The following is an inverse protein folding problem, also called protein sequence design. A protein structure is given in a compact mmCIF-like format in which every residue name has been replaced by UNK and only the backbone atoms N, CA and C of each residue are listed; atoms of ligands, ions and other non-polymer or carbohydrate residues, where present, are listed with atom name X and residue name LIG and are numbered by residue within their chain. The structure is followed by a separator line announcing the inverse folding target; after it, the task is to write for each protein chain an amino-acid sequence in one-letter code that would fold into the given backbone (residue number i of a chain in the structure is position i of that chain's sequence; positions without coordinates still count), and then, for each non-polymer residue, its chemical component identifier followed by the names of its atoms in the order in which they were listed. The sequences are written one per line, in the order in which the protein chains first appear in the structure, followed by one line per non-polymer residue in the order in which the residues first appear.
data_IF_784791689542
#
_entry.id   IF_784791689542
#
_cell.length_a   1.000
_cell.length_b   1.000
_cell.length_c   1.000
_cell.angle_alpha   90.00
_cell.angle_beta   90.00
_cell.angle_gamma   90.00
#
_symmetry.space_group_name_H-M   'P 1'
#
loop_
_entity.id
_entity.type
_entity.pdbx_description
1 polymer ?
#
# COMPACT_ATOMS: atom_id res chain seq x y z
N UNK A 1 45.63 11.31 66.11
CA UNK A 1 44.92 12.17 64.68
C UNK A 1 44.04 13.33 65.18
N UNK A 2 44.30 14.60 65.05
CA UNK A 2 43.85 15.54 65.77
C UNK A 2 42.33 15.82 64.41
N UNK A 3 41.25 16.03 65.01
CA UNK A 3 39.91 16.60 64.46
C UNK A 3 40.21 16.79 63.42
N UNK A 4 40.78 18.33 63.36
CA UNK A 4 41.23 18.77 62.13
C UNK A 4 42.04 18.18 60.96
N UNK A 5 42.43 16.79 61.19
CA UNK A 5 42.71 16.37 59.87
C UNK A 5 41.56 15.67 58.92
N UNK A 6 40.54 15.08 60.13
CA UNK A 6 39.30 14.22 59.72
C UNK A 6 38.60 15.33 59.04
N UNK A 7 38.31 16.95 59.36
CA UNK A 7 37.71 17.72 58.68
C UNK A 7 38.33 18.32 57.37
N UNK A 8 39.43 18.15 57.22
CA UNK A 8 40.09 18.74 55.44
C UNK A 8 39.65 17.35 54.50
N UNK A 9 40.06 15.88 55.30
CA UNK A 9 39.76 14.40 54.40
C UNK A 9 38.11 14.69 53.99
N UNK A 10 37.14 15.34 54.59
CA UNK A 10 35.35 15.15 54.38
C UNK A 10 35.31 15.86 53.70
N UNK A 11 36.33 17.49 53.46
CA UNK A 11 36.18 18.20 52.40
C UNK A 11 36.42 17.94 51.24
N UNK A 12 37.88 16.98 50.96
CA UNK A 12 38.44 16.96 49.77
C UNK A 12 37.02 15.69 49.11
N UNK A 13 36.78 14.95 49.76
CA UNK A 13 35.81 14.08 49.50
C UNK A 13 34.55 14.30 49.01
N UNK A 14 33.96 15.70 49.31
CA UNK A 14 32.90 16.37 48.81
C UNK A 14 33.12 16.87 47.63
N UNK A 15 34.65 17.32 47.10
CA UNK A 15 34.53 18.34 45.89
C UNK A 15 34.94 17.66 44.77
N UNK A 16 35.23 15.75 44.90
CA UNK A 16 35.43 14.95 43.67
C UNK A 16 33.91 14.25 43.54
N UNK A 17 33.13 14.26 43.67
CA UNK A 17 31.50 14.28 43.62
C UNK A 17 30.64 15.14 42.60
N UNK A 18 31.46 16.18 42.22
CA UNK A 18 30.65 16.92 41.43
C UNK A 18 31.19 17.43 40.06
N UNK A 19 32.13 16.08 39.21
CA UNK A 19 32.60 16.41 38.56
C UNK A 19 32.32 15.58 37.23
N UNK A 20 31.33 14.44 37.56
CA UNK A 20 30.59 13.47 37.04
C UNK A 20 29.33 13.39 36.89
N UNK A 21 28.45 15.06 36.45
CA UNK A 21 27.15 15.04 35.95
C UNK A 21 27.18 15.68 34.30
N UNK A 22 28.19 15.33 33.65
CA UNK A 22 28.28 16.18 32.29
C UNK A 22 28.20 14.64 31.50
N UNK A 23 27.83 13.71 31.35
CA UNK A 23 27.59 12.51 30.26
C UNK A 23 26.15 13.33 29.89
N UNK A 24 25.71 14.39 29.00
CA UNK A 24 25.10 14.96 27.76
C UNK A 24 24.76 13.38 27.17
N UNK A 25 24.24 12.48 27.64
CA UNK A 25 23.70 11.07 26.72
C UNK A 25 22.82 11.98 25.34
N UNK A 26 23.06 11.84 24.53
CA UNK A 26 22.34 12.39 23.59
C UNK A 26 21.14 10.86 23.72
N UNK A 27 19.74 11.20 23.95
CA UNK A 27 19.03 10.43 24.10
C UNK A 27 18.54 10.49 22.29
N UNK A 28 19.41 9.09 22.17
CA UNK A 28 18.66 8.67 20.48
C UNK A 28 17.06 8.63 20.20
N UNK A 29 16.57 9.67 20.05
CA UNK A 29 15.13 9.98 19.90
C UNK A 29 14.91 8.66 18.90
N UNK A 30 14.46 7.80 19.40
CA UNK A 30 13.63 6.44 18.28
C UNK A 30 13.09 7.14 17.44
N UNK A 31 13.61 6.63 15.81
CA UNK A 31 12.47 7.11 14.82
C UNK A 31 11.12 6.78 15.36
N UNK A 32 9.92 7.78 15.24
CA UNK A 32 8.56 7.63 15.21
C UNK A 32 8.39 6.31 14.58
N UNK A 33 7.16 5.89 14.76
CA UNK A 33 6.87 4.48 13.93
C UNK A 33 5.89 5.18 13.39
N UNK A 34 5.27 4.64 11.87
CA UNK A 34 4.37 5.00 10.73
C UNK A 34 3.83 3.70 10.70
N UNK A 35 2.55 3.26 11.10
CA UNK A 35 1.95 2.20 10.83
C UNK A 35 1.39 2.36 9.73
N UNK A 36 1.45 1.53 8.73
CA UNK A 36 0.88 0.97 6.84
C UNK A 36 0.03 0.07 7.15
N UNK A 37 -1.31 0.09 6.88
CA UNK A 37 -1.94 -0.92 6.52
C UNK A 37 -2.07 -1.41 5.10
N UNK A 38 -1.71 -2.72 4.42
CA UNK A 38 -1.46 -2.88 3.05
C UNK A 38 -2.68 -4.08 3.06
N UNK A 39 -3.12 -4.77 1.36
CA UNK A 39 -3.69 -5.97 1.61
C UNK A 39 -2.75 -6.71 0.62
N UNK A 40 -1.75 -7.60 0.83
CA UNK A 40 -0.13 -8.14 0.37
C UNK A 40 -1.32 -9.06 -0.47
N UNK A 41 -2.55 -8.63 -1.56
CA UNK A 41 -2.77 -9.92 -2.86
C UNK A 41 -2.65 -9.36 -3.49
N UNK A 42 -2.31 -8.49 -4.06
CA UNK A 42 -1.95 -7.14 -5.05
C UNK A 42 -0.51 -6.85 -6.45
N UNK A 43 -0.17 -7.98 -6.29
CA UNK A 43 1.29 -7.97 -7.32
C UNK A 43 1.23 -7.24 -8.40
N UNK A 44 1.82 -6.84 -8.73
CA UNK A 44 3.02 -5.52 -8.13
C UNK A 44 3.45 -5.16 -7.61
N UNK A 45 2.39 -4.29 -6.87
CA UNK A 45 2.16 -3.06 -6.08
C UNK A 45 2.81 -3.71 -4.39
N UNK A 46 1.75 -4.89 -3.78
CA UNK A 46 2.05 -5.17 -2.96
C UNK A 46 2.04 -6.99 -2.86
N UNK A 47 2.74 -7.45 -2.15
CA UNK A 47 2.47 -9.27 -1.82
C UNK A 47 3.51 -9.45 -0.95
N UNK A 48 3.55 -10.71 -0.66
CA UNK A 48 4.01 -11.24 0.43
C UNK A 48 5.28 -12.38 -0.39
N UNK A 49 6.30 -12.07 -0.62
CA UNK A 49 6.92 -13.18 -1.28
C UNK A 49 7.66 -14.76 -0.68
N UNK A 50 7.07 -15.52 -1.46
CA UNK A 50 7.03 -17.14 -1.11
C UNK A 50 8.12 -17.06 -0.01
N UNK A 51 9.33 -16.59 -0.52
CA UNK A 51 10.79 -17.41 0.20
C UNK A 51 10.99 -16.72 1.10
N UNK A 52 11.16 -15.50 1.08
CA UNK A 52 11.11 -14.58 2.70
C UNK A 52 10.04 -14.16 3.57
N UNK A 53 8.70 -14.81 3.44
CA UNK A 53 8.06 -14.20 3.79
C UNK A 53 7.67 -12.61 4.27
N UNK A 54 8.07 -11.74 3.42
CA UNK A 54 8.37 -10.31 3.95
C UNK A 54 7.53 -9.91 2.88
N UNK A 55 6.82 -8.53 3.17
CA UNK A 55 5.93 -8.15 2.51
C UNK A 55 6.64 -7.02 1.61
N UNK A 56 6.68 -6.98 0.46
CA UNK A 56 7.27 -6.83 -1.33
C UNK A 56 6.58 -5.85 -2.03
N UNK A 57 7.04 -5.16 -3.04
CA UNK A 57 6.02 -4.46 -4.18
C UNK A 57 6.73 -3.25 -3.92
N UNK A 58 5.99 -3.04 -5.08
CA UNK A 58 5.88 -1.41 -5.37
C UNK A 58 5.55 -0.48 -4.16
N UNK A 59 4.44 -0.30 -3.89
CA UNK A 59 3.94 0.66 -2.79
C UNK A 59 5.09 -0.05 -1.67
N UNK A 60 5.34 -0.84 -1.33
CA UNK A 60 6.17 -1.54 -0.12
C UNK A 60 7.48 -0.60 -0.13
N UNK A 61 8.07 -0.63 -1.14
CA UNK A 61 9.04 0.24 -1.37
C UNK A 61 9.22 1.47 -1.45
N UNK A 62 8.25 2.24 -2.10
CA UNK A 62 7.72 3.40 -1.99
C UNK A 62 7.65 4.36 -0.55
N UNK A 63 6.16 2.95 0.14
CA UNK A 63 6.10 3.86 1.79
C UNK A 63 7.53 3.87 2.50
N UNK A 64 8.03 2.82 2.38
CA UNK A 64 9.56 2.62 2.94
C UNK A 64 10.53 3.61 2.95
N UNK A 65 10.38 4.29 1.41
CA UNK A 65 11.18 5.51 1.06
C UNK A 65 11.12 6.39 1.37
N UNK A 66 9.32 7.14 1.42
CA UNK A 66 8.94 8.08 2.04
C UNK A 66 8.79 7.92 3.48
N UNK A 67 8.79 7.29 3.93
CA UNK A 67 9.05 6.70 5.73
C UNK A 67 10.20 7.09 6.09
N UNK A 68 11.02 6.59 5.29
CA UNK A 68 13.11 6.90 6.06
C UNK A 68 13.10 8.66 5.21
N UNK A 69 12.52 9.03 4.29
CA UNK A 69 12.63 10.70 4.20
C UNK A 69 11.70 11.43 5.15
N UNK A 70 10.82 11.18 6.04
CA UNK A 70 10.34 11.33 6.35
C UNK A 70 10.70 11.58 7.99
N UNK A 71 12.13 10.73 8.39
CA UNK A 71 11.86 10.63 9.61
C UNK A 71 11.11 9.23 10.21
N UNK A 72 10.91 8.35 9.66
CA UNK A 72 9.69 7.34 10.51
C UNK A 72 10.55 6.38 9.95
N UNK A 73 10.04 5.02 11.20
CA UNK A 73 10.28 3.67 10.69
C UNK A 73 8.92 2.96 10.41
N UNK A 74 8.74 2.14 9.26
CA UNK A 74 7.66 1.88 8.76
C UNK A 74 7.50 1.10 8.92
N UNK A 75 6.03 0.53 9.87
CA UNK A 75 5.63 -0.85 10.22
C UNK A 75 4.75 -1.58 9.03
N UNK A 76 4.93 -2.46 8.58
CA UNK A 76 3.43 -2.31 7.78
C UNK A 76 2.23 -3.64 8.45
N UNK A 77 1.26 -3.83 8.11
CA UNK A 77 0.36 -4.33 9.01
C UNK A 77 -0.68 -4.59 7.76
N UNK A 78 -0.35 -6.11 7.94
CA UNK A 78 -1.81 -6.73 6.74
C UNK A 78 -3.27 -6.88 7.17
N UNK A 79 -3.90 -6.38 6.27
CA UNK A 79 -5.30 -6.51 6.49
C UNK A 79 -6.00 -6.33 5.14
N UNK A 80 -6.77 -6.65 5.02
CA UNK A 80 -8.23 -7.05 3.58
C UNK A 80 -7.99 -5.59 3.65
N UNK A 81 -8.27 -5.36 2.20
CA UNK A 81 -8.61 -4.14 1.43
C UNK A 81 -9.75 -3.04 1.54
N UNK A 82 -10.99 -3.81 1.91
CA UNK A 82 -12.19 -3.43 2.93
C UNK A 82 -11.94 -2.84 4.26
N UNK A 83 -11.13 -3.08 4.91
CA UNK A 83 -10.63 -2.98 6.30
C UNK A 83 -9.90 -1.95 6.33
N UNK A 84 -9.12 -1.11 5.41
CA UNK A 84 -8.33 -0.39 5.70
C UNK A 84 -9.00 1.01 6.01
N UNK A 85 -9.86 1.39 5.20
CA UNK A 85 -10.53 2.90 5.21
C UNK A 85 -10.93 3.06 6.71
N UNK A 86 -11.83 2.23 7.34
CA UNK A 86 -12.42 1.84 8.55
C UNK A 86 -11.17 1.80 9.61
N UNK A 87 -10.15 0.89 9.42
CA UNK A 87 -9.02 1.13 9.93
C UNK A 87 -8.28 2.46 10.58
N UNK A 88 -8.34 3.64 9.21
CA UNK A 88 -7.19 4.56 9.48
C UNK A 88 -8.49 5.74 9.83
N UNK A 89 -10.23 5.58 10.17
CA UNK A 89 -10.92 6.38 10.74
C UNK A 89 -10.65 5.69 12.33
N UNK A 90 -10.69 4.54 12.58
CA UNK A 90 -10.36 4.57 14.50
C UNK A 90 -9.28 4.51 14.40
N UNK A 91 -7.90 5.21 13.68
CA UNK A 91 -6.48 5.30 13.84
C UNK A 91 -5.73 3.93 14.51
N UNK A 92 -6.13 3.04 14.15
CA UNK A 92 -5.24 1.53 14.28
C UNK A 92 -4.08 1.59 13.43
N UNK A 93 -4.71 2.30 12.00
CA UNK A 93 -3.50 2.82 11.39
C UNK A 93 -2.86 4.20 10.91
N UNK A 94 -1.31 4.76 10.48
CA UNK A 94 -1.33 5.81 10.13
C UNK A 94 -1.60 6.84 9.30
N UNK A 95 -1.65 5.59 7.94
CA UNK A 95 -1.63 5.62 6.52
C UNK A 95 -2.30 3.80 5.76
N UNK A 96 -2.92 4.10 4.46
CA UNK A 96 -2.22 2.67 3.88
C UNK A 96 -2.14 3.04 2.70
N UNK A 97 -0.94 2.36 2.22
CA UNK A 97 -0.89 1.63 0.73
C UNK A 97 -0.84 0.74 0.40
N UNK A 98 -2.05 0.79 -0.77
CA UNK A 98 -2.68 -0.58 -1.36
C UNK A 98 -3.72 -0.85 -2.80
N UNK A 99 -2.55 0.07 -3.52
CA UNK A 99 -3.34 0.23 -4.95
C UNK A 99 -4.67 0.92 -4.44
N UNK A 100 -4.76 2.03 -4.01
CA UNK A 100 -5.87 2.42 -3.76
C UNK A 100 -6.23 3.22 -4.48
N UNK A 101 -7.30 3.59 -5.46
CA UNK A 101 -7.71 4.42 -6.21
C UNK A 101 -8.95 5.81 -4.89
N UNK A 102 -8.16 7.12 -5.47
CA UNK A 102 -8.58 7.91 -5.05
C UNK A 102 -10.00 8.34 -5.94
N UNK A 103 -10.85 8.25 -5.17
CA UNK A 103 -12.35 8.48 -5.36
C UNK A 103 -13.35 9.47 -4.20
N UNK A 104 -14.12 10.23 -5.34
CA UNK A 104 -15.11 10.85 -3.85
C UNK A 104 -15.89 10.71 -3.09
N UNK A 105 -16.14 9.00 -3.17
CA UNK A 105 -16.69 8.49 -1.59
C UNK A 105 -15.59 8.30 -0.83
N UNK A 106 -14.32 7.74 -1.12
CA UNK A 106 -13.23 7.36 -0.05
C UNK A 106 -12.82 8.99 0.42
N UNK A 107 -12.74 9.93 -0.28
CA UNK A 107 -11.96 10.96 -0.30
C UNK A 107 -12.97 12.10 0.90
N UNK A 108 -14.32 11.39 0.88
CA UNK A 108 -15.03 11.87 2.30
C UNK A 108 -14.92 11.44 3.53
N UNK A 109 -14.21 10.44 3.53
CA UNK A 109 -14.16 9.42 5.25
C UNK A 109 -12.24 9.74 5.22
N UNK A 110 -11.42 9.77 4.29
CA UNK A 110 -10.01 9.92 4.36
C UNK A 110 -9.33 11.04 3.70
N UNK A 111 -8.17 11.44 3.99
CA UNK A 111 -7.16 12.21 2.98
C UNK A 111 -6.18 11.75 2.52
N UNK A 112 -6.13 12.01 1.13
CA UNK A 112 -5.42 11.23 0.17
C UNK A 112 -3.81 12.27 -0.16
N UNK A 113 -2.85 11.60 -0.06
CA UNK A 113 -1.75 12.04 -1.05
C UNK A 113 -1.68 12.58 -2.33
N UNK A 114 -0.98 13.30 -2.94
CA UNK A 114 -1.35 13.58 -4.60
C UNK A 114 -0.81 12.16 -5.29
N UNK A 115 -1.74 11.61 -6.25
CA UNK A 115 -1.57 10.53 -7.14
C UNK A 115 0.03 9.88 -7.28
N UNK A 116 0.31 8.54 -7.06
CA UNK A 116 1.76 8.29 -7.45
C UNK A 116 1.87 7.39 -8.16
N UNK A 117 1.09 6.88 -8.75
CA UNK A 117 0.84 5.89 -9.80
C UNK A 117 -0.69 5.94 -10.57
N UNK A 118 -0.57 5.43 -11.87
CA UNK A 118 -1.70 5.68 -12.90
C UNK A 118 -1.99 4.44 -13.18
N UNK A 119 -3.54 4.34 -13.04
CA UNK A 119 -4.15 2.38 -13.31
C UNK A 119 -5.25 2.63 -14.37
N UNK A 120 -6.02 1.65 -14.28
CA UNK A 120 -7.90 1.50 -14.83
C UNK A 120 -7.94 0.16 -14.88
N UNK A 121 -9.03 0.04 -14.96
CA UNK A 121 -9.63 -1.47 -14.86
C UNK A 121 -9.48 -1.99 -16.61
N UNK A 122 -9.54 -3.54 -16.30
CA UNK A 122 -9.59 -4.26 -17.48
C UNK A 122 -10.60 -5.58 -16.93
N UNK A 123 -11.05 -5.72 -18.03
CA UNK A 123 -12.07 -7.22 -17.96
C UNK A 123 -10.88 -8.58 -18.38
N UNK A 124 -10.77 -9.59 -17.39
CA UNK A 124 -9.55 -10.83 -17.77
C UNK A 124 -11.11 -11.85 -18.06
N UNK A 125 -11.01 -13.08 -18.91
CA UNK A 125 -11.46 -14.13 -19.38
C UNK A 125 -10.74 -15.14 -18.95
N UNK A 126 -11.75 -16.35 -18.84
CA UNK A 126 -10.40 -17.69 -19.77
C UNK A 126 -10.15 -17.47 -20.97
N UNK A 127 -9.00 -18.30 -20.94
CA UNK A 127 -7.99 -18.13 -22.56
C UNK A 127 -8.77 -18.54 -23.31
N UNK A 128 -9.96 -19.74 -23.49
CA UNK A 128 -10.58 -20.32 -24.01
C UNK A 128 -12.08 -19.59 -24.86
N UNK A 129 -12.22 -18.61 -24.05
CA UNK A 129 -13.56 -17.33 -23.84
C UNK A 129 -13.43 -17.02 -25.39
N UNK A 130 -13.97 -17.07 -26.06
CA UNK A 130 -14.31 -16.15 -27.73
C UNK A 130 -15.49 -15.24 -27.74
N UNK A 131 -16.33 -16.00 -26.34
CA UNK A 131 -17.69 -14.76 -26.55
C UNK A 131 -17.86 -13.63 -26.13
N UNK A 132 -17.15 -13.34 -25.07
CA UNK A 132 -16.53 -11.78 -24.41
C UNK A 132 -15.67 -11.39 -24.75
N UNK A 133 -15.59 -10.26 -25.57
CA UNK A 133 -14.96 -9.08 -26.08
C UNK A 133 -14.86 -7.72 -24.90
N UNK A 134 -15.25 -7.46 -24.75
CA UNK A 134 -15.82 -6.12 -23.51
C UNK A 134 -16.63 -6.25 -22.56
N UNK A 135 -16.50 -4.95 -21.72
CA UNK A 135 -17.76 -5.07 -20.81
C UNK A 135 -18.92 -4.73 -21.49
N UNK A 136 -19.22 -4.65 -22.00
CA UNK A 136 -20.45 -4.93 -23.08
C UNK A 136 -21.18 -5.96 -22.95
N UNK A 137 -20.53 -7.21 -23.12
CA UNK A 137 -20.81 -9.00 -23.60
C UNK A 137 -20.70 -9.38 -21.88
N UNK A 138 -20.39 -8.26 -20.41
CA UNK A 138 -20.75 -9.03 -19.73
C UNK A 138 -22.24 -9.02 -18.64
N UNK A 139 -23.40 -8.14 -19.41
CA UNK A 139 -24.82 -8.64 -19.30
C UNK A 139 -25.20 -9.58 -18.56
N UNK A 140 -25.58 -10.51 -17.67
CA UNK A 140 -26.39 -11.35 -17.73
C UNK A 140 -24.86 -12.83 -16.64
N UNK A 141 -23.32 -11.98 -16.74
CA UNK A 141 -22.21 -12.86 -16.37
C UNK A 141 -22.26 -13.35 -15.04
N UNK A 142 -21.65 -14.30 -14.59
CA UNK A 142 -20.75 -14.12 -13.27
C UNK A 142 -19.53 -13.62 -13.44
N UNK A 143 -19.60 -11.93 -12.46
CA UNK A 143 -18.20 -11.39 -12.61
C UNK A 143 -17.35 -11.76 -11.51
N UNK A 144 -16.52 -11.84 -10.61
CA UNK A 144 -15.58 -12.32 -9.44
C UNK A 144 -14.74 -10.92 -9.27
N UNK A 145 -15.05 -10.52 -8.72
CA UNK A 145 -14.01 -9.15 -8.46
C UNK A 145 -13.32 -9.33 -6.58
N UNK A 146 -12.81 -8.59 -6.69
CA UNK A 146 -12.01 -8.36 -4.85
C UNK A 146 -12.95 -7.23 -4.32
N UNK A 147 -13.57 -7.50 -3.42
CA UNK A 147 -14.46 -6.54 -2.27
C UNK A 147 -14.09 -5.33 -2.01
N UNK A 148 -14.67 -4.34 -1.95
CA UNK A 148 -14.56 -2.52 -1.73
C UNK A 148 -13.64 -2.21 -2.59
N UNK A 149 -13.17 -2.85 -3.77
CA UNK A 149 -12.53 -2.13 -5.14
C UNK A 149 -13.18 -1.50 -6.44
N UNK A 150 -13.17 -0.52 -6.75
CA UNK A 150 -13.50 0.35 -7.99
C UNK A 150 -13.87 -0.91 -8.93
N UNK A 151 -13.24 -2.07 -8.88
CA UNK A 151 -13.73 -2.71 -9.83
C UNK A 151 -15.10 -4.06 -9.53
N UNK A 152 -15.83 -3.70 -8.12
CA UNK A 152 -16.04 -4.37 -7.77
C UNK A 152 -17.39 -3.06 -7.87
N UNK A 153 -17.44 -2.08 -7.92
CA UNK A 153 -18.05 -0.95 -8.24
C UNK A 153 -18.21 -0.83 -9.54
N UNK A 154 -17.64 -1.13 -10.33
CA UNK A 154 -18.02 -1.52 -12.01
C UNK A 154 -18.77 -2.94 -12.60
N UNK A 155 -18.43 -3.98 -11.88
CA UNK A 155 -19.23 -5.26 -11.87
C UNK A 155 -20.82 -5.13 -11.37
N UNK A 156 -20.88 -4.37 -10.61
CA UNK A 156 -22.19 -3.50 -9.46
C UNK A 156 -23.08 -2.82 -11.01
N UNK A 157 -22.73 -2.21 -11.59
CA UNK A 157 -23.36 -1.27 -12.31
C UNK A 157 -23.81 -2.10 -13.90
N UNK A 158 -22.58 -3.55 -14.36
CA UNK A 158 -23.57 -4.03 -15.15
C UNK A 158 -24.89 -4.96 -15.14
N UNK A 159 -25.70 -4.44 -16.13
CA UNK A 159 -27.03 -5.06 -16.13
C UNK A 159 -27.15 -6.67 -15.51
N UNK A 160 -27.85 -7.41 -14.68
CA UNK A 160 -28.01 -8.51 -14.29
C UNK A 160 -27.35 -9.50 -14.10
N UNK A 161 -25.68 -8.73 -13.98
CA UNK A 161 -24.31 -9.43 -13.79
C UNK A 161 -24.73 -10.25 -12.39
N UNK A 162 -24.31 -11.70 -12.30
CA UNK A 162 -24.00 -11.83 -11.08
C UNK A 162 -22.42 -11.72 -10.23
N UNK A 163 -22.55 -10.71 -9.45
CA UNK A 163 -21.24 -10.03 -8.94
C UNK A 163 -20.63 -10.96 -7.81
N UNK A 164 -19.91 -11.59 -7.91
CA UNK A 164 -19.14 -12.36 -6.68
C UNK A 164 -17.84 -11.67 -5.97
N UNK A 165 -18.00 -11.64 -4.72
CA UNK A 165 -16.78 -10.38 -4.25
C UNK A 165 -15.92 -11.43 -3.50
N UNK A 166 -14.42 -11.28 -3.17
CA UNK A 166 -13.84 -12.37 -2.83
C UNK A 166 -13.09 -11.27 -1.64
N UNK A 167 -11.88 -12.03 -0.74
CA UNK A 167 -11.67 -11.24 -0.10
C UNK A 167 -10.42 -10.51 -1.19
N UNK A 168 -9.26 -11.20 -1.95
CA UNK A 168 -8.19 -10.81 -2.04
C UNK A 168 -7.98 -10.91 -4.07
N UNK A 169 -7.42 -9.79 -4.86
CA UNK A 169 -8.01 -10.60 -6.08
C UNK A 169 -7.13 -11.85 -6.59
N UNK A 170 -6.34 -12.32 -6.06
CA UNK A 170 -6.24 -14.03 -6.39
C UNK A 170 -6.98 -14.81 -6.27
N UNK A 171 -8.01 -14.64 -5.22
CA UNK A 171 -8.68 -15.94 -4.98
C UNK A 171 -10.12 -15.37 -6.52
N UNK A 172 -10.29 -14.14 -6.82
CA UNK A 172 -11.26 -13.75 -7.59
C UNK A 172 -10.33 -14.27 -9.25
N UNK A 173 -9.13 -14.61 -9.51
CA UNK A 173 -8.68 -15.40 -10.69
C UNK A 173 -8.71 -16.94 -10.63
N UNK A 174 -8.75 -17.26 -8.87
CA UNK A 174 -8.82 -18.61 -9.13
C UNK A 174 -10.39 -18.76 -9.31
N UNK A 175 -11.44 -18.35 -9.31
CA UNK A 175 -12.41 -18.74 -9.25
C UNK A 175 -12.54 -18.58 -11.19
N UNK A 176 -12.31 -17.56 -11.63
CA UNK A 176 -12.27 -17.55 -12.87
C UNK A 176 -11.74 -18.80 -13.48
N UNK A 177 -10.37 -19.52 -12.94
CA UNK A 177 -9.95 -20.42 -13.46
C UNK A 177 -10.59 -21.50 -13.10
N UNK A 178 -11.14 -21.42 -12.60
CA UNK A 178 -12.11 -23.02 -11.84
C UNK A 178 -13.53 -23.17 -12.52
N UNK A 179 -14.02 -22.25 -13.34
CA UNK A 179 -15.05 -21.66 -14.48
C UNK A 179 -16.26 -21.20 -13.34
N UNK A 180 -16.19 -21.01 -11.69
CA UNK A 180 -17.26 -20.66 -11.31
C UNK A 180 -17.69 -19.17 -11.60
N UNK A 181 -16.62 -18.31 -12.45
CA UNK A 181 -17.10 -17.16 -12.83
C UNK A 181 -16.64 -16.89 -14.47
N UNK A 182 -17.17 -16.70 -15.55
CA UNK A 182 -17.09 -16.01 -16.79
C UNK A 182 -16.40 -14.97 -17.03
N UNK A 183 -15.89 -13.90 -16.17
CA UNK A 183 -14.68 -13.08 -15.98
C UNK A 183 -14.63 -12.20 -14.46
N UNK A 184 -13.19 -11.99 -14.72
CA UNK A 184 -12.45 -10.85 -13.72
C UNK A 184 -12.64 -9.40 -14.04
N UNK A 185 -12.77 -8.34 -13.05
CA UNK A 185 -12.78 -7.01 -13.29
C UNK A 185 -11.48 -6.47 -12.22
N UNK A 186 -10.45 -6.28 -12.68
CA UNK A 186 -9.41 -6.20 -11.62
C UNK A 186 -8.54 -4.79 -12.28
N UNK A 187 -7.92 -4.36 -11.50
CA UNK A 187 -6.55 -3.56 -12.19
C UNK A 187 -5.83 -4.17 -13.56
N UNK A 188 -5.92 -3.16 -14.56
CA UNK A 188 -4.96 -3.56 -15.22
C UNK A 188 -3.31 -3.85 -15.69
N UNK A 189 -2.60 -3.10 -14.04
CA UNK A 189 -0.83 -3.21 -13.91
C UNK A 189 -1.05 -5.00 -13.38
N UNK A 190 -1.96 -5.14 -12.27
CA UNK A 190 -2.03 -6.23 -11.67
C UNK A 190 -2.89 -7.80 -12.66
N UNK A 191 -3.55 -7.52 -13.29
CA UNK A 191 -3.75 -8.57 -14.46
C UNK A 191 -2.98 -8.86 -15.65
N UNK A 192 -2.04 -7.91 -15.78
CA UNK A 192 -0.90 -7.99 -16.75
C UNK A 192 0.33 -8.36 -15.88
N UNK A 193 0.31 -8.45 -14.77
CA UNK A 193 1.76 -9.14 -13.90
C UNK A 193 1.22 -10.71 -13.26
N UNK A 194 -0.12 -10.87 -13.16
CA UNK A 194 -0.49 -12.38 -13.22
C UNK A 194 -0.55 -12.99 -14.29
N UNK A 195 -0.67 -13.04 -15.51
CA UNK A 195 -0.82 -12.89 -16.60
C UNK A 195 0.62 -13.62 -16.92
N UNK A 196 1.84 -12.83 -16.70
CA UNK A 196 2.94 -12.99 -16.80
C UNK A 196 3.67 -14.32 -15.86
N UNK A 197 2.78 -14.18 -14.82
CA UNK A 197 3.43 -14.82 -13.89
C UNK A 197 2.57 -16.75 -14.05
N UNK A 198 2.24 -16.84 -15.30
CA UNK A 198 1.66 -17.96 -15.90
C UNK A 198 0.29 -17.89 -15.68
N UNK A 199 -0.36 -17.07 -15.75
CA UNK A 199 -1.87 -17.15 -15.49
C UNK A 199 -2.29 -16.98 -17.15
N UNK A 200 -1.48 -17.00 -17.39
CA UNK A 200 -1.47 -16.33 -18.99
C UNK A 200 -2.28 -17.75 -19.95
N UNK A 201 -2.00 -18.88 -19.05
CA UNK A 201 -2.06 -20.44 -19.90
C UNK A 201 -3.91 -20.47 -19.29
N UNK A 202 -4.30 -19.43 -17.99
CA UNK A 202 -5.45 -19.68 -17.90
C UNK A 202 -6.15 -18.33 -18.64
N UNK A 203 -6.12 -17.57 -18.17
CA UNK A 203 -6.65 -16.24 -18.73
C UNK A 203 -6.37 -15.28 -19.78
N UNK A 204 -6.81 -14.24 -20.19
CA UNK A 204 -6.63 -12.98 -21.56
C UNK A 204 -7.38 -12.34 -20.69
N UNK A 205 -6.34 -11.03 -20.98
CA UNK A 205 -7.28 -9.70 -21.28
C UNK A 205 -7.95 -9.38 -22.66
N UNK A 206 -9.45 -8.90 -22.45
CA UNK A 206 -9.73 -8.05 -23.19
C UNK A 206 -10.66 -7.17 -22.77
N UNK A 207 -10.75 -6.07 -24.19
CA UNK A 207 -11.91 -5.23 -24.55
C UNK A 207 -10.31 -4.30 -24.03
N UNK A 208 -11.11 -2.91 -23.55
CA UNK A 208 -9.76 -1.32 -23.90
C UNK A 208 -9.96 -1.21 -22.14
N UNK A 209 -9.42 -0.30 -21.62
CA UNK A 209 -9.61 -0.02 -20.42
C UNK A 209 -10.41 0.51 -20.02
N UNK A 210 -11.38 0.30 -19.06
CA UNK A 210 -12.65 0.64 -19.00
C UNK A 210 -13.07 2.46 -17.89
N UNK A 211 -11.68 2.31 -17.09
CA UNK A 211 -11.77 3.85 -16.22
C UNK A 211 -10.77 3.46 -15.95
N UNK A 212 -9.92 4.94 -16.41
CA UNK A 212 -8.53 5.61 -16.03
C UNK A 212 -8.79 5.63 -14.06
N UNK A 213 -7.71 5.26 -13.84
CA UNK A 213 -8.01 5.36 -11.79
C UNK A 213 -6.24 6.18 -11.70
N UNK A 214 -6.26 6.69 -10.58
CA UNK A 214 -5.32 7.11 -9.99
C UNK A 214 -4.99 7.11 -8.67
N UNK A 215 -4.06 6.03 -7.80
CA UNK A 215 -3.79 5.76 -6.83
C UNK A 215 -2.94 6.58 -5.89
N UNK A 216 -3.79 6.86 -4.49
CA UNK A 216 -3.52 7.42 -3.61
C UNK A 216 -2.70 6.73 -2.19
N UNK A 217 -1.91 7.45 -1.35
CA UNK A 217 -1.89 6.80 -0.22
C UNK A 217 -3.18 7.38 0.75
N UNK A 218 -3.93 6.81 1.47
CA UNK A 218 -4.78 6.93 2.37
C UNK A 218 -4.27 7.40 3.98
N UNK A 219 -4.75 8.42 4.50
CA UNK A 219 -4.27 8.90 5.67
C UNK A 219 -6.27 9.23 6.20
N UNK A 220 -6.01 9.52 7.63
CA UNK A 220 -6.78 9.84 8.65
C UNK A 220 -7.34 11.07 8.17
N UNK A 221 -8.50 11.17 8.00
CA UNK A 221 -9.35 12.79 8.03
C UNK A 221 -8.35 13.93 8.52
N UNK A 222 -8.10 13.73 10.17
CA UNK A 222 -7.36 14.60 10.95
C UNK A 222 -5.67 14.84 10.24
N UNK A 223 -5.02 13.53 9.75
CA UNK A 223 -3.88 13.53 9.36
C UNK A 223 -3.24 14.70 8.38
N UNK A 224 -3.50 15.95 8.34
CA UNK A 224 -3.38 16.95 7.28
C UNK A 224 -1.61 17.06 7.78
N UNK A 225 -0.89 16.64 8.70
CA UNK A 225 0.42 17.44 8.63
C UNK A 225 1.20 15.97 7.66
N UNK A 226 1.03 14.99 8.41
CA UNK A 226 1.16 13.79 7.70
C UNK A 226 1.50 13.92 5.88
N UNK A 227 0.15 13.97 5.61
CA UNK A 227 -0.31 14.29 4.25
C UNK A 227 1.13 15.29 3.39
N UNK A 228 1.04 16.39 4.27
CA UNK A 228 1.68 17.44 3.55
C UNK A 228 3.15 17.13 3.60
N UNK A 229 3.69 16.30 4.93
CA UNK A 229 4.92 15.82 4.52
C UNK A 229 4.94 14.29 3.93
N UNK A 230 4.09 13.28 3.28
CA UNK A 230 3.76 12.67 2.73
C UNK A 230 3.94 13.22 1.21
N UNK A 231 2.82 14.43 0.80
CA UNK A 231 3.22 15.10 -0.44
C UNK A 231 4.57 15.74 -0.88
N UNK A 232 5.16 16.37 0.39
CA UNK A 232 6.10 16.56 -0.18
C UNK A 232 7.64 15.54 -0.45
N UNK A 233 7.72 15.04 0.43
CA UNK A 233 8.42 13.34 0.52
C UNK A 233 8.48 12.94 -1.15
N UNK A 234 7.05 12.82 -1.26
CA UNK A 234 6.70 12.24 -3.10
C UNK A 234 7.34 13.10 -3.98
N UNK A 235 7.16 14.86 -3.87
CA UNK A 235 7.64 15.70 -4.93
C UNK A 235 8.81 15.35 -4.88
N UNK A 236 9.76 15.73 -3.59
CA UNK A 236 11.32 15.13 -3.69
C UNK A 236 11.49 13.94 -4.14
N UNK A 237 11.08 12.43 -4.42
CA UNK A 237 11.40 11.41 -4.86
C UNK A 237 11.27 11.52 -6.77
N UNK A 238 10.31 12.00 -6.86
CA UNK A 238 9.96 12.43 -8.41
C UNK A 238 11.10 13.30 -8.90
N UNK A 239 11.52 13.99 -8.25
CA UNK A 239 12.23 15.36 -8.61
C UNK A 239 13.61 14.62 -8.90
N UNK A 240 14.00 13.95 -8.07
CA UNK A 240 15.66 13.26 -7.36
C UNK A 240 15.40 12.21 -8.44
N UNK A 241 14.67 11.78 -9.08
CA UNK A 241 14.72 10.39 -10.26
C UNK A 241 14.12 9.32 -9.20
N UNK A 242 14.13 9.26 -8.03
CA UNK A 242 14.48 7.95 -7.05
C UNK A 242 13.19 7.16 -7.38
N UNK A 243 12.22 7.95 -7.39
CA UNK A 243 10.81 7.11 -7.60
C UNK A 243 10.67 6.53 -9.29
N UNK A 244 11.31 6.90 -10.36
CA UNK A 244 11.65 6.11 -11.66
C UNK A 244 12.10 4.99 -11.02
N UNK A 245 13.63 4.90 -10.54
CA UNK A 245 14.21 4.14 -10.47
C UNK A 245 13.17 3.14 -9.92
N UNK A 246 12.34 3.33 -9.13
CA UNK A 246 11.23 2.11 -8.29
C UNK A 246 10.47 1.52 -8.97
N UNK A 247 10.13 2.68 -9.85
CA UNK A 247 9.34 2.17 -11.03
C UNK A 247 9.48 1.18 -11.74
N UNK A 248 11.20 1.69 -12.28
CA UNK A 248 11.59 0.33 -13.18
C UNK A 248 11.94 -0.67 -12.92
N UNK A 249 12.02 -0.62 -11.51
CA UNK A 249 12.60 -1.98 -10.65
C UNK A 249 11.59 -3.04 -10.83
N UNK A 250 9.91 -2.34 -10.93
CA UNK A 250 8.48 -3.04 -10.63
C UNK A 250 7.83 -3.27 -11.68
N UNK A 251 8.22 -2.15 -13.03
CA UNK A 251 7.21 -2.51 -13.92
C UNK A 251 7.89 -2.15 -15.31
N UNK A 252 9.48 -1.92 -15.35
CA UNK A 252 9.82 -1.85 -16.45
C UNK A 252 10.15 -0.06 -16.80
N UNK A 253 11.42 -0.35 -17.66
CA UNK A 253 11.56 1.22 -18.33
C UNK A 253 10.39 1.91 -18.83
N UNK A 254 9.83 3.18 -18.52
CA UNK A 254 8.28 4.08 -19.20
C UNK A 254 9.03 3.76 -20.70
N UNK A 255 7.82 3.25 -21.58
CA UNK A 255 7.71 3.65 -22.91
C UNK A 255 7.28 4.70 -23.22
#
# INVERSE_FOLDING_TARGET
MSKKWLSVMVLAMFMLTLGLAGCGGDKQQGKKVLKIGTDPGFAPFEFQDEKSKEYVGFDIDLIKALGTKMGYEVQIQNMNFDGLIPALEAGNIDATVAGMTIKEERAKKVLFSKPYYQSGLIVAVKNDNNTIKSVKDLEGKRIAVQIGTTGADAAKKIPNAVVREFNNAPEAFMELKAGGADAVINDKPVTAYYLKQGGDKDAKMVGDVLQAEEYGIAMNKKSTELKTKMDKALDEMKASGEYDKLYEKWFGKKQ
#
